data_IF_054172744563
#
_entry.id   IF_054172744563
#
_cell.length_a   1.000
_cell.length_b   1.000
_cell.length_c   1.000
_cell.angle_alpha   90.00
_cell.angle_beta   90.00
_cell.angle_gamma   90.00
#
_symmetry.space_group_name_H-M   'P 1'
#
loop_
_entity.id
_entity.type
_entity.pdbx_description
1 polymer ?
#
# COMPACT_ATOMS: atom_id res chain seq x y z
N UNK A 1 29.12 4.48 -2.45
CA UNK A 1 28.39 4.18 -3.16
C UNK A 1 27.00 4.96 -2.74
N UNK A 2 26.74 5.68 -3.38
CA UNK A 2 25.16 6.55 -3.03
C UNK A 2 24.27 5.38 -3.38
N UNK A 3 23.51 4.76 -2.42
CA UNK A 3 22.28 4.35 -2.31
C UNK A 3 21.54 4.95 -3.34
N UNK A 4 20.02 4.88 -4.76
CA UNK A 4 18.91 5.32 -4.75
C UNK A 4 18.51 5.78 -3.65
N UNK A 5 17.53 6.80 -3.74
CA UNK A 5 16.79 7.20 -3.00
C UNK A 5 15.25 7.55 -3.69
N UNK A 6 14.04 7.34 -3.02
CA UNK A 6 13.11 7.96 -3.35
C UNK A 6 12.59 9.28 -3.47
N UNK A 7 12.15 10.24 -4.21
CA UNK A 7 11.68 11.47 -4.34
C UNK A 7 10.67 11.38 -3.39
N UNK A 8 10.88 12.52 -2.51
CA UNK A 8 9.96 13.34 -1.38
C UNK A 8 9.03 13.87 -2.26
N UNK A 9 7.82 13.71 -2.12
CA UNK A 9 6.47 14.24 -2.43
C UNK A 9 5.68 15.38 -1.69
N UNK A 10 5.01 16.11 -1.83
CA UNK A 10 4.02 16.73 -1.18
C UNK A 10 2.52 16.12 -0.80
N UNK A 11 2.39 15.99 0.43
CA UNK A 11 1.08 14.97 0.46
C UNK A 11 0.11 15.69 -0.31
N UNK A 12 -0.60 15.39 -1.15
CA UNK A 12 -1.53 15.32 -2.21
C UNK A 12 -2.93 15.17 -1.26
N UNK A 13 -4.29 15.76 -1.59
CA UNK A 13 -5.46 14.61 -1.45
C UNK A 13 -5.84 13.32 -1.82
N UNK A 14 -4.72 12.67 -2.56
CA UNK A 14 -4.84 11.52 -3.59
C UNK A 14 -5.00 10.19 -2.91
N UNK A 15 -6.51 10.46 -2.33
CA UNK A 15 -7.19 9.24 -2.07
C UNK A 15 -8.35 8.91 -2.87
N UNK A 16 -8.67 8.69 -4.41
CA UNK A 16 -9.97 8.80 -4.99
C UNK A 16 -10.49 9.86 -5.92
N UNK A 17 -9.72 11.02 -5.18
CA UNK A 17 -10.24 12.07 -6.02
C UNK A 17 -9.98 12.70 -7.64
N UNK A 18 -8.84 12.01 -7.78
CA UNK A 18 -8.15 12.05 -9.18
C UNK A 18 -9.55 12.48 -10.16
N UNK A 19 -9.36 13.30 -11.03
CA UNK A 19 -9.95 13.38 -12.34
C UNK A 19 -9.92 12.83 -13.00
N UNK A 20 -9.32 11.32 -12.65
CA UNK A 20 -8.72 10.43 -13.76
C UNK A 20 -10.15 9.53 -14.67
N UNK A 21 -10.14 8.79 -15.26
CA UNK A 21 -10.96 8.06 -15.80
C UNK A 21 -10.72 6.29 -15.32
N UNK A 22 -11.88 5.57 -15.81
CA UNK A 22 -11.36 4.49 -15.91
C UNK A 22 -10.98 4.44 -17.34
N UNK A 23 -9.77 3.25 -17.08
CA UNK A 23 -9.18 2.68 -18.95
C UNK A 23 -10.11 1.34 -19.07
N UNK A 24 -9.43 1.07 -20.35
CA UNK A 24 -9.86 -0.54 -20.52
C UNK A 24 -9.25 -1.64 -20.24
N UNK A 25 -8.50 -1.30 -19.24
CA UNK A 25 -7.24 -1.98 -18.64
C UNK A 25 -8.12 -3.39 -18.61
N UNK A 26 -7.62 -5.01 -19.21
CA UNK A 26 -8.23 -6.19 -18.90
C UNK A 26 -7.93 -6.67 -17.56
N UNK A 27 -9.31 -6.82 -17.33
CA UNK A 27 -8.87 -7.96 -16.17
C UNK A 27 -8.81 -9.25 -16.31
N UNK A 28 -7.43 -9.43 -16.23
CA UNK A 28 -6.56 -10.12 -16.05
C UNK A 28 -7.20 -11.47 -15.28
N UNK A 29 -8.13 -11.50 -14.37
CA UNK A 29 -8.46 -12.86 -12.74
C UNK A 29 -7.49 -12.29 -12.10
N UNK A 30 -7.94 -13.39 -11.47
CA UNK A 30 -7.63 -13.04 -10.25
C UNK A 30 -7.01 -14.57 -9.82
N UNK A 31 -5.49 -14.39 -9.28
CA UNK A 31 -5.01 -16.15 -8.92
C UNK A 31 -5.91 -16.83 -7.78
N UNK A 32 -5.75 -17.80 -8.17
CA UNK A 32 -6.42 -18.94 -7.25
C UNK A 32 -5.89 -19.54 -6.46
N UNK A 33 -4.86 -19.11 -5.94
CA UNK A 33 -3.90 -19.42 -4.43
C UNK A 33 -3.08 -18.15 -4.24
N UNK A 34 -2.49 -18.67 -3.11
CA UNK A 34 -1.73 -16.90 -2.72
C UNK A 34 -0.10 -17.25 -3.19
N UNK A 35 0.04 -18.91 -3.25
CA UNK A 35 1.02 -19.31 -4.27
C UNK A 35 1.71 -18.44 -5.48
N UNK A 36 0.51 -18.43 -6.35
CA UNK A 36 0.28 -18.05 -7.54
C UNK A 36 0.53 -16.36 -7.59
N UNK A 37 -0.35 -15.78 -6.42
CA UNK A 37 -0.20 -14.65 -6.57
C UNK A 37 0.90 -13.67 -6.12
N UNK A 38 1.64 -14.45 -5.31
CA UNK A 38 3.51 -13.98 -4.59
C UNK A 38 3.94 -14.40 -5.15
N UNK A 39 4.27 -15.49 -6.33
CA UNK A 39 4.90 -16.34 -7.22
C UNK A 39 6.11 -16.82 -5.85
N UNK A 40 7.55 -17.27 -6.77
CA UNK A 40 8.86 -17.24 -5.65
C UNK A 40 9.40 -16.68 -5.23
N UNK A 41 9.74 -16.61 -4.09
CA UNK A 41 9.86 -16.13 -3.15
C UNK A 41 11.72 -15.99 -3.26
N UNK A 42 12.06 -14.64 -3.44
CA UNK A 42 13.47 -14.46 -3.46
C UNK A 42 14.17 -13.47 -2.54
N UNK A 43 15.22 -12.73 -2.63
CA UNK A 43 15.98 -12.12 -1.54
C UNK A 43 14.81 -10.79 -1.42
N UNK A 44 15.26 -10.25 -0.21
CA UNK A 44 14.08 -9.06 0.49
C UNK A 44 14.56 -8.13 -0.24
N UNK A 45 14.05 -7.26 -1.02
CA UNK A 45 14.05 -5.94 -2.23
C UNK A 45 14.43 -4.99 -0.47
N UNK A 46 15.89 -3.61 -1.31
CA UNK A 46 15.17 -2.32 -0.37
C UNK A 46 14.14 -1.93 -0.29
N UNK A 47 13.74 -0.86 0.53
CA UNK A 47 12.87 0.02 0.06
C UNK A 47 12.87 0.99 -0.85
N UNK A 48 13.28 1.01 -1.87
CA UNK A 48 13.57 1.73 -3.28
C UNK A 48 12.95 0.50 -3.67
N UNK A 49 13.54 -0.49 -4.12
CA UNK A 49 12.94 -0.76 -5.11
C UNK A 49 11.52 -1.72 -4.44
N UNK A 50 11.12 -1.80 -3.78
CA UNK A 50 9.78 -2.55 -2.84
C UNK A 50 8.82 -0.96 -3.59
N UNK A 51 9.37 -0.30 -3.00
CA UNK A 51 8.51 0.91 -3.44
C UNK A 51 8.13 1.34 -5.04
N UNK A 52 9.38 1.11 -5.90
CA UNK A 52 9.75 1.26 -7.32
C UNK A 52 8.45 0.90 -7.82
N UNK A 53 8.64 -0.38 -7.94
CA UNK A 53 8.09 -1.54 -8.33
C UNK A 53 6.51 -1.90 -7.65
N UNK A 54 5.71 -1.61 -7.07
CA UNK A 54 4.78 -1.89 -5.89
C UNK A 54 3.67 -1.73 -6.90
N UNK A 55 3.51 -0.26 -7.54
CA UNK A 55 2.61 -0.12 -8.79
C UNK A 55 3.15 0.55 -9.74
N UNK A 56 4.21 0.33 -10.50
CA UNK A 56 4.72 0.82 -11.75
C UNK A 56 3.71 1.14 -12.86
N UNK A 57 2.17 0.96 -13.03
CA UNK A 57 1.47 1.32 -14.02
C UNK A 57 0.74 2.94 -13.32
N UNK A 58 0.88 3.31 -12.18
CA UNK A 58 0.76 4.67 -11.49
C UNK A 58 1.13 5.53 -12.47
N UNK A 59 -0.12 6.14 -13.45
CA UNK A 59 0.42 7.59 -14.01
C UNK A 59 -0.53 9.09 -13.60
N UNK A 60 -1.86 8.45 -12.77
CA UNK A 60 -2.29 9.39 -12.24
C UNK A 60 -3.66 9.56 -12.88
N UNK A 61 -3.62 9.43 -14.74
CA UNK A 61 -4.87 9.27 -15.37
C UNK A 61 -5.90 8.51 -15.12
N UNK A 62 -5.07 7.43 -14.77
CA UNK A 62 -6.19 6.28 -14.41
C UNK A 62 -6.61 5.87 -12.93
N UNK A 63 -7.88 5.63 -12.52
CA UNK A 63 -8.23 5.42 -11.76
C UNK A 63 -7.47 3.99 -11.24
N UNK A 64 -7.70 3.23 -11.90
CA UNK A 64 -7.70 1.78 -11.38
C UNK A 64 -5.71 1.57 -11.17
N UNK A 65 -5.34 2.28 -11.13
CA UNK A 65 -3.57 2.56 -10.94
C UNK A 65 -3.38 3.59 -9.74
N UNK A 66 -4.95 4.71 -9.61
CA UNK A 66 -4.36 6.00 -8.72
C UNK A 66 -5.39 6.16 -7.16
N UNK A 67 -6.27 4.86 -7.19
CA UNK A 67 -7.16 4.40 -6.22
C UNK A 67 -7.12 2.91 -6.00
N UNK A 68 -5.77 2.11 -5.74
CA UNK A 68 -5.66 1.06 -5.55
C UNK A 68 -4.34 1.22 -4.39
N UNK A 69 -4.73 1.97 -3.65
CA UNK A 69 -3.89 2.20 -2.29
C UNK A 69 -3.62 1.16 -1.26
N UNK A 70 -4.66 0.60 -1.52
CA UNK A 70 -4.77 -1.05 0.02
C UNK A 70 -4.51 -1.93 -0.83
N UNK A 71 -4.29 -2.29 -2.13
CA UNK A 71 -2.92 -2.96 -2.55
C UNK A 71 -1.45 -2.64 -2.82
N UNK A 72 -1.54 -1.53 -3.35
CA UNK A 72 -0.10 -1.35 -2.97
C UNK A 72 1.04 -1.57 -1.78
N UNK A 73 -0.08 -1.03 -0.75
CA UNK A 73 0.52 -1.05 0.82
C UNK A 73 1.13 -2.63 0.82
N UNK A 74 0.08 -3.51 0.05
CA UNK A 74 -0.05 -5.19 0.48
C UNK A 74 1.45 -5.62 -0.58
N UNK A 75 1.53 -5.44 -2.04
CA UNK A 75 2.31 -5.06 -2.84
C UNK A 75 3.86 -4.54 -2.44
N UNK A 76 4.12 -3.55 -1.65
CA UNK A 76 4.97 -2.74 -0.98
C UNK A 76 5.75 -3.89 -0.26
N UNK A 77 4.54 -4.24 0.86
CA UNK A 77 5.24 -5.08 2.36
C UNK A 77 5.79 -6.64 1.54
N UNK A 78 5.03 -6.97 0.43
CA UNK A 78 5.54 -8.57 -0.07
C UNK A 78 6.86 -8.50 -0.71
N UNK A 79 6.97 -7.15 -1.69
CA UNK A 79 8.24 -7.05 -2.16
C UNK A 79 9.45 -6.70 -1.15
N UNK A 80 9.44 -6.16 -0.20
CA UNK A 80 10.41 -6.23 0.69
C UNK A 80 10.45 -7.72 1.48
N UNK A 81 9.35 -7.89 1.49
CA UNK A 81 10.06 -10.09 1.79
C UNK A 81 10.68 -10.65 0.95
N UNK A 82 10.68 -10.20 -0.33
CA UNK A 82 11.11 -10.83 -1.55
C UNK A 82 10.75 -11.45 -2.43
N UNK A 83 9.09 -11.21 -2.60
CA UNK A 83 8.16 -11.77 -3.27
C UNK A 83 8.45 -10.42 -5.00
N UNK A 84 8.76 -11.01 -6.00
CA UNK A 84 8.44 -10.27 -7.07
C UNK A 84 7.21 -9.94 -7.39
N UNK A 85 6.56 -9.09 -7.08
CA UNK A 85 4.90 -8.78 -7.25
C UNK A 85 4.46 -7.02 -7.62
N UNK A 86 3.29 -7.04 -8.45
CA UNK A 86 3.06 -5.75 -8.28
C UNK A 86 1.30 -5.32 -7.81
N UNK A 87 1.16 -4.48 -7.66
CA UNK A 87 0.05 -4.23 -7.04
C UNK A 87 -1.42 -4.54 -7.85
N UNK A 88 -2.62 -5.07 -7.58
CA UNK A 88 -3.43 -5.70 -8.88
C UNK A 88 -4.06 -4.30 -9.07
N UNK A 89 -4.66 -3.52 -10.20
CA UNK A 89 -5.56 -2.21 -10.27
C UNK A 89 -7.03 -2.21 -9.45
N UNK A 90 -7.49 -1.69 -9.35
CA UNK A 90 -8.99 -1.35 -8.86
C UNK A 90 -9.61 -1.70 -10.06
N UNK A 91 -10.61 -1.81 -10.02
CA UNK A 91 -11.57 -2.15 -11.20
C UNK A 91 -12.93 -1.44 -11.21
N UNK A 92 -13.61 -0.62 -11.81
CA UNK A 92 -14.91 0.06 -11.84
C UNK A 92 -16.10 -1.32 -11.24
N UNK A 93 -16.52 -0.82 -10.26
CA UNK A 93 -17.59 -1.80 -9.73
C UNK A 93 -17.19 -2.60 -8.38
N UNK A 94 -15.69 -2.79 -8.24
CA UNK A 94 -15.08 -3.67 -7.65
C UNK A 94 -15.76 -3.24 -6.02
N UNK A 95 -15.66 -4.56 -5.44
CA UNK A 95 -16.68 -4.81 -3.96
C UNK A 95 -15.22 -4.27 -3.13
N UNK A 96 -14.42 -3.95 -3.28
CA UNK A 96 -13.19 -3.62 -2.63
C UNK A 96 -13.59 -2.14 -1.74
N UNK A 97 -14.00 -1.62 -0.58
CA UNK A 97 -13.52 -0.47 -0.27
C UNK A 97 -12.93 0.12 -0.19
N UNK A 98 -12.53 1.34 -1.13
CA UNK A 98 -11.38 2.96 -1.16
C UNK A 98 -11.63 3.26 0.13
N UNK A 99 -12.39 2.81 0.72
CA UNK A 99 -12.25 3.79 2.17
C UNK A 99 -12.95 2.85 3.19
N UNK A 100 -11.59 3.15 4.80
CA UNK A 100 -11.97 2.25 5.74
C UNK A 100 -13.18 1.96 5.82
N UNK A 101 -14.08 1.07 6.09
CA UNK A 101 -14.69 0.47 6.99
C UNK A 101 -15.13 0.96 8.22
N UNK A 102 -15.53 1.73 9.30
CA UNK A 102 -15.98 2.01 9.98
C UNK A 102 -17.33 1.19 10.99
N UNK A 103 -16.87 0.42 11.55
CA UNK A 103 -18.03 -0.11 12.36
C UNK A 103 -18.70 0.95 12.96
N UNK A 104 -19.95 1.05 12.74
CA UNK A 104 -20.56 2.24 13.91
C UNK A 104 -20.92 1.95 15.20
N UNK A 105 -20.90 0.90 15.82
CA UNK A 105 -21.41 0.23 17.23
C UNK A 105 -19.93 0.35 17.34
N UNK A 106 -18.79 0.29 16.88
CA UNK A 106 -17.31 0.02 17.95
C UNK A 106 -16.27 1.42 17.74
N UNK A 107 -16.48 1.82 16.12
CA UNK A 107 -15.88 2.95 15.70
C UNK A 107 -14.07 2.36 15.29
N UNK A 108 -14.35 0.73 15.15
CA UNK A 108 -12.90 0.48 14.66
C UNK A 108 -13.24 0.32 13.23
N UNK A 109 -12.16 0.37 12.46
CA UNK A 109 -11.67 0.89 10.97
C UNK A 109 -11.76 -0.11 10.88
N UNK A 110 -12.29 -1.23 9.98
CA UNK A 110 -11.65 -2.46 9.01
C UNK A 110 -10.80 -2.07 7.50
N UNK A 111 -9.82 -1.60 7.12
CA UNK A 111 -9.54 -1.90 5.82
C UNK A 111 -9.38 -3.13 4.73
N UNK A 112 -9.41 -2.84 3.85
CA UNK A 112 -9.35 -4.37 3.18
C UNK A 112 -8.27 -5.37 2.99
N UNK A 113 -6.92 -3.62 3.21
CA UNK A 113 -5.71 -4.59 2.92
C UNK A 113 -5.04 -5.30 4.47
N UNK A 114 -6.17 -4.80 5.67
CA UNK A 114 -5.72 -5.85 6.93
C UNK A 114 -6.46 -7.15 7.01
N UNK A 115 -7.47 -7.38 6.29
CA UNK A 115 -7.74 -8.71 5.67
C UNK A 115 -6.42 -9.54 4.85
N UNK A 116 -5.17 -9.27 4.21
CA UNK A 116 -4.50 -9.81 3.89
C UNK A 116 -3.50 -10.39 4.85
N UNK A 117 -3.83 -9.87 6.10
CA UNK A 117 -2.55 -10.17 7.23
C UNK A 117 -3.25 -11.23 8.33
N UNK A 118 -3.17 -11.96 8.30
CA UNK A 118 -3.34 -12.99 9.68
C UNK A 118 -3.26 -12.41 11.29
N UNK A 119 -3.96 -12.35 11.75
CA UNK A 119 -3.83 -11.66 13.33
C UNK A 119 -3.99 -9.41 12.96
N UNK A 120 -3.82 -9.27 11.68
CA UNK A 120 -3.78 -7.54 12.18
C UNK A 120 -4.53 -7.08 12.84
N UNK A 121 -3.60 -6.20 13.82
CA UNK A 121 -4.53 -5.37 14.42
C UNK A 121 -3.93 -3.61 14.31
N UNK A 122 -5.05 -3.12 14.42
CA UNK A 122 -4.85 -1.69 14.51
C UNK A 122 -4.79 -0.78 15.66
N UNK A 123 -3.68 -0.26 15.58
CA UNK A 123 -3.13 0.99 16.78
C UNK A 123 -3.44 2.17 16.37
N UNK A 124 -4.10 3.05 17.23
CA UNK A 124 -4.62 4.38 17.44
C UNK A 124 -3.64 5.23 17.75
N UNK A 125 -2.81 5.46 16.34
CA UNK A 125 -1.81 6.58 16.27
C UNK A 125 -1.86 7.92 15.89
N UNK A 126 -2.36 8.65 16.70
CA UNK A 126 -2.91 9.75 15.98
C UNK A 126 -2.31 11.27 15.70
N UNK A 127 -0.71 11.22 16.15
CA UNK A 127 0.31 11.74 16.23
C UNK A 127 1.34 11.48 15.16
N UNK A 128 2.26 12.35 14.26
CA UNK A 128 3.62 11.97 14.12
C UNK A 128 4.42 11.40 15.21
N UNK A 129 4.15 12.10 16.37
CA UNK A 129 4.92 11.23 17.23
C UNK A 129 4.85 9.79 17.89
N UNK A 130 3.35 9.66 18.23
CA UNK A 130 2.74 8.32 18.55
C UNK A 130 2.95 7.31 17.17
N UNK A 131 3.34 7.54 16.15
CA UNK A 131 3.52 6.69 15.02
C UNK A 131 5.22 6.37 14.96
N UNK A 132 6.16 7.31 15.44
CA UNK A 132 6.87 6.99 15.84
C UNK A 132 7.65 6.53 16.69
N UNK A 133 7.19 6.79 17.92
CA UNK A 133 7.42 6.37 19.11
C UNK A 133 7.28 4.88 18.93
N UNK A 134 5.53 4.33 18.44
CA UNK A 134 5.81 2.55 18.41
C UNK A 134 6.46 2.19 17.44
N UNK A 135 6.78 2.37 16.05
CA UNK A 135 7.53 1.81 15.26
C UNK A 135 9.29 1.80 15.86
N UNK A 136 9.62 2.77 16.79
CA UNK A 136 10.83 2.41 17.59
C UNK A 136 10.71 1.28 18.41
N UNK A 137 9.74 1.66 19.13
CA UNK A 137 9.17 0.37 20.24
C UNK A 137 9.40 -0.95 19.45
N UNK A 138 8.74 -1.10 18.23
CA UNK A 138 8.91 -2.77 17.45
C UNK A 138 10.05 -2.98 17.01
N UNK A 139 11.05 -1.82 17.09
CA UNK A 139 12.27 -2.27 16.51
C UNK A 139 13.27 -1.84 15.25
N UNK A 140 14.37 -2.19 15.42
CA UNK A 140 14.83 -1.76 13.76
C UNK A 140 14.52 -2.87 13.31
N UNK A 141 14.29 -1.98 11.73
CA UNK A 141 14.00 -3.27 10.48
C UNK A 141 12.10 -3.39 10.64
N UNK A 142 11.76 -2.70 11.37
CA UNK A 142 10.27 -2.85 11.80
C UNK A 142 9.45 -2.31 10.37
N UNK A 143 8.08 -2.70 10.06
CA UNK A 143 7.38 -2.73 8.95
C UNK A 143 5.89 -2.61 9.55
N UNK A 144 5.25 -1.68 9.37
CA UNK A 144 3.47 -1.10 9.60
C UNK A 144 2.83 -0.71 8.14
N UNK A 145 1.67 -0.67 8.20
CA UNK A 145 1.17 0.15 7.41
C UNK A 145 0.21 1.57 8.12
N UNK A 146 0.49 1.88 7.42
CA UNK A 146 -0.11 3.44 8.42
C UNK A 146 -1.65 3.96 7.17
N UNK A 147 -2.41 4.21 7.88
CA UNK A 147 -3.68 4.21 7.75
C UNK A 147 -4.32 5.82 8.01
N UNK A 148 -4.87 6.60 7.09
CA UNK A 148 -5.33 8.02 7.25
C UNK A 148 -6.06 8.53 7.16
N UNK A 149 -6.63 9.70 6.98
CA UNK A 149 -7.92 10.17 6.32
C UNK A 149 -7.29 11.35 6.29
N UNK A 150 -7.47 12.45 4.61
CA UNK A 150 -6.88 13.34 4.61
C UNK A 150 -8.10 14.65 5.03
N UNK A 151 -7.44 15.96 4.80
CA UNK A 151 -8.22 16.71 5.82
C UNK A 151 -9.54 16.73 4.69
N UNK A 152 -8.66 17.37 3.50
CA UNK A 152 -9.40 17.31 2.00
C UNK A 152 -10.71 16.58 1.68
N UNK A 153 -10.55 15.10 2.72
CA UNK A 153 -11.50 14.17 2.02
C UNK A 153 -10.93 13.01 1.25
N UNK A 154 -11.53 11.71 1.77
CA UNK A 154 -10.67 10.39 1.61
C UNK A 154 -9.68 9.80 2.11
N UNK A 155 -9.31 8.55 2.18
CA UNK A 155 -8.78 7.99 2.53
C UNK A 155 -7.49 7.75 2.33
N UNK A 156 -6.19 7.22 2.81
CA UNK A 156 -4.98 6.54 2.09
C UNK A 156 -4.22 5.11 3.18
N UNK A 157 -3.81 4.52 2.22
CA UNK A 157 -2.88 3.77 3.18
C UNK A 157 -1.45 3.60 2.73
N UNK A 158 -0.63 4.04 3.40
CA UNK A 158 0.61 4.00 3.00
C UNK A 158 1.55 2.92 4.13
N UNK A 159 2.90 2.98 3.47
CA UNK A 159 3.96 1.70 4.20
C UNK A 159 4.58 2.91 5.48
N UNK A 160 4.90 2.23 6.59
CA UNK A 160 6.08 2.78 7.85
C UNK A 160 7.31 1.78 7.20
N UNK A 161 8.78 2.24 7.73
CA UNK A 161 9.59 1.76 7.90
C UNK A 161 10.77 2.18 8.76
N UNK A 162 10.95 1.40 9.49
CA UNK A 162 11.78 1.54 10.82
C UNK A 162 12.96 1.06 10.43
N UNK A 163 14.05 2.49 10.03
CA UNK A 163 15.38 1.67 9.32
C UNK A 163 16.50 2.70 10.34
N UNK A 164 16.98 1.77 11.32
CA UNK A 164 18.01 2.41 11.96
C UNK A 164 17.92 3.74 13.10
N UNK A 165 16.33 2.99 13.59
CA UNK A 165 15.43 4.11 14.53
C UNK A 165 14.70 5.34 13.60
N UNK A 166 15.23 5.42 12.07
CA UNK A 166 14.67 6.75 11.45
C UNK A 166 13.19 6.19 10.39
N UNK A 167 12.30 6.49 10.94
CA UNK A 167 10.96 6.51 10.39
C UNK A 167 11.09 7.01 9.22
N UNK A 168 10.74 6.43 8.06
CA UNK A 168 10.22 6.70 6.70
C UNK A 168 8.68 6.03 6.76
N UNK A 169 7.85 7.29 5.66
CA UNK A 169 6.53 6.85 5.69
C UNK A 169 6.87 6.94 3.67
N UNK A 170 6.18 5.43 3.12
CA UNK A 170 6.57 5.30 1.97
C UNK A 170 5.35 5.12 1.27
N UNK A 171 5.44 5.15 -0.01
CA UNK A 171 3.82 5.25 -0.75
C UNK A 171 4.23 4.68 -2.10
N UNK A 172 3.93 3.10 -1.88
CA UNK A 172 3.86 2.13 -3.32
C UNK A 172 3.07 2.38 -3.86
N UNK A 173 1.84 2.84 -3.79
CA UNK A 173 1.30 3.48 -4.83
C UNK A 173 1.73 4.55 -5.85
N UNK A 174 2.29 6.05 -5.22
CA UNK A 174 2.98 6.78 -6.21
C UNK A 174 4.08 6.48 -6.28
N UNK A 175 4.99 5.48 -6.05
CA UNK A 175 6.56 5.24 -6.06
C UNK A 175 7.08 6.47 -5.20
N UNK A 176 7.44 7.31 -4.52
CA UNK A 176 7.67 7.66 -3.26
C UNK A 176 7.64 7.89 -1.94
N UNK A 177 8.28 8.96 -1.13
CA UNK A 177 7.71 9.30 0.10
C UNK A 177 7.26 10.42 0.53
N UNK A 178 6.89 10.63 1.96
CA UNK A 178 6.49 11.46 2.28
C UNK A 178 7.63 12.07 3.40
N UNK A 179 7.34 13.49 3.74
CA UNK A 179 8.18 14.21 5.03
C UNK A 179 7.01 14.17 5.83
N UNK A 180 7.50 13.53 7.25
CA UNK A 180 6.54 12.86 8.34
C UNK A 180 5.59 14.53 8.46
N UNK A 181 6.43 15.20 8.81
CA UNK A 181 5.58 16.83 9.24
C UNK A 181 4.78 17.19 8.11
N UNK A 182 5.17 17.15 7.01
CA UNK A 182 4.31 17.89 5.91
C UNK A 182 3.09 16.44 6.17
N UNK A 183 3.12 15.61 5.99
CA UNK A 183 2.03 14.43 6.08
C UNK A 183 1.09 14.89 6.78
N UNK A 184 1.72 14.36 8.66
CA UNK A 184 0.88 14.89 9.56
C UNK A 184 -0.23 16.30 9.54
N UNK A 185 0.34 17.23 8.98
CA UNK A 185 -0.39 18.39 8.84
C UNK A 185 -1.47 18.27 7.92
N UNK A 186 -1.80 17.01 7.06
CA UNK A 186 -2.71 17.26 5.98
C UNK A 186 -3.66 16.47 6.31
N UNK A 187 -3.34 15.34 7.21
CA UNK A 187 -4.43 14.11 7.73
C UNK A 187 -5.03 14.33 8.82
N UNK A 188 -6.49 13.93 9.05
CA UNK A 188 -6.85 13.87 10.18
C UNK A 188 -6.80 12.70 11.28
N UNK A 189 -5.98 13.61 12.62
CA UNK A 189 -5.30 12.55 13.75
C UNK A 189 -6.25 11.62 14.12
N UNK A 190 -7.30 11.93 14.42
CA UNK A 190 -8.78 11.06 14.90
C UNK A 190 -8.80 9.57 14.24
N UNK A 191 -8.26 9.86 12.78
CA UNK A 191 -8.49 8.72 11.80
C UNK A 191 -7.41 8.01 11.43
N UNK A 192 -5.91 8.39 11.91
CA UNK A 192 -5.03 7.46 12.06
C UNK A 192 -4.42 6.63 12.63
N UNK A 193 -4.24 5.58 11.86
CA UNK A 193 -3.84 4.18 12.59
C UNK A 193 -3.26 3.37 11.95
N UNK A 194 -2.04 3.20 13.16
CA UNK A 194 -0.68 2.14 12.49
C UNK A 194 -1.26 0.29 12.69
N UNK A 195 -0.77 -0.32 11.96
CA UNK A 195 -1.07 -1.70 11.70
C UNK A 195 1.02 -2.30 11.73
N UNK A 196 0.57 -2.81 12.60
CA UNK A 196 2.75 -3.96 12.59
C UNK A 196 2.05 -5.09 11.70
N UNK A 197 3.23 -5.17 10.42
CA UNK A 197 3.08 -5.86 9.36
C UNK A 197 4.13 -6.98 9.50
N UNK A 198 5.09 -6.81 9.40
CA UNK A 198 6.36 -7.13 9.41
C UNK A 198 6.88 -8.94 10.15
N UNK A 199 6.33 -9.03 11.22
CA UNK A 199 6.04 -10.29 12.19
C UNK A 199 4.79 -11.01 11.88
N UNK A 200 3.92 -10.26 10.97
CA UNK A 200 2.49 -10.93 10.71
C UNK A 200 2.84 -12.23 9.40
N UNK A 201 2.03 -13.28 9.15
CA UNK A 201 2.10 -14.40 7.58
C UNK A 201 0.85 -13.64 6.84
N UNK A 202 1.10 -13.84 5.60
CA UNK A 202 0.04 -13.36 4.61
C UNK A 202 -0.74 -14.59 4.95
N UNK A 203 -2.18 -13.91 4.58
CA UNK A 203 -3.64 -14.24 4.87
C UNK A 203 -4.06 -15.03 3.09
N UNK A 204 -4.89 -15.97 3.01
CA UNK A 204 -5.23 -16.31 1.46
C UNK A 204 -5.78 -15.18 0.44
N UNK A 205 -6.37 -14.25 1.56
CA UNK A 205 -7.07 -13.10 1.06
C UNK A 205 -5.74 -11.66 -0.10
N UNK A 206 -4.71 -11.87 0.42
CA UNK A 206 -3.30 -11.02 0.24
C UNK A 206 -3.88 -11.57 -1.40
N UNK A 207 -3.68 -13.04 -1.83
CA UNK A 207 -3.89 -13.10 -3.85
C UNK A 207 -4.79 -11.81 -4.33
N UNK A 208 -5.70 -11.37 -3.93
CA UNK A 208 -6.39 -10.00 -4.03
C UNK A 208 -5.74 -9.09 -4.51
N UNK A 209 -4.72 -8.67 -4.30
CA UNK A 209 -4.21 -7.54 -3.93
C UNK A 209 -3.03 -7.34 -5.04
N UNK A 210 -2.18 -8.60 -5.41
CA UNK A 210 -1.08 -9.00 -6.00
C UNK A 210 -1.12 -9.62 -7.38
N UNK A 211 -0.14 -9.58 -7.63
CA UNK A 211 0.21 -9.95 -8.79
C UNK A 211 1.47 -10.21 -9.02
N UNK A 212 1.96 -11.53 -9.53
CA UNK A 212 3.74 -11.90 -10.04
C UNK A 212 3.66 -10.43 -10.88
N UNK A 213 5.31 -9.80 -11.15
CA UNK A 213 5.33 -8.56 -11.57
C UNK A 213 6.18 -9.41 -12.82
N UNK A 214 5.40 -8.34 -14.33
CA UNK A 214 5.19 -7.98 -15.01
C UNK A 214 4.18 -9.77 -15.95
N UNK A 215 3.25 -9.99 -15.19
CA UNK A 215 2.49 -10.90 -16.12
C UNK A 215 1.32 -10.20 -16.79
N UNK A 216 1.08 -8.91 -16.65
CA UNK A 216 0.19 -7.67 -17.09
C UNK A 216 0.88 -7.58 -18.68
N UNK A 217 2.21 -7.37 -19.12
CA UNK A 217 2.93 -6.99 -19.68
C UNK A 217 2.80 -8.21 -20.98
N UNK A 218 2.70 -9.57 -20.57
CA UNK A 218 2.39 -10.60 -21.49
C UNK A 218 0.75 -10.44 -22.02
N UNK A 219 0.25 -10.08 -21.33
CA UNK A 219 -1.17 -10.19 -21.82
C UNK A 219 -2.08 -8.82 -22.76
N UNK A 220 -0.91 -7.89 -22.88
CA UNK A 220 -1.03 -6.87 -23.58
C UNK A 220 -0.70 -7.31 -25.14
N UNK A 221 0.52 -8.74 -25.43
CA UNK A 221 0.68 -8.97 -26.59
C UNK A 221 -0.73 -9.81 -27.29
N UNK A 222 -1.32 -10.71 -26.94
CA UNK A 222 -2.55 -11.10 -26.92
C UNK A 222 -4.10 -10.34 -27.65
N UNK A 223 -4.03 -8.74 -27.92
CA UNK A 223 -4.59 -7.98 -28.08
C UNK A 223 -4.45 -7.35 -29.46
N UNK A 224 -2.76 -7.96 -29.88
CA UNK A 224 -2.42 -7.07 -31.00
C UNK A 224 -2.09 -8.18 -32.66
N UNK A 225 -3.42 -8.36 -32.28
CA UNK A 225 -3.44 -9.35 -33.74
C UNK A 225 -4.87 -9.25 -34.38
#
# INVERSE_FOLDING_TARGET
>A
MGGKRLPTVKPGGGGGNGNGKWSNTPNVGQPDTLKEALGTKGKPMSVYEAVRGANPYYDGSYKEFSENCQRAVIATEARMRGYNVTAQPTYKGDKLPNTAYVNPKTGVSSAFWQGAFKGAKQEKTPTQASVESKMKEYGNGSRGILQVQWKGGGGHALNVVNKGGKIQYIDGQIGAKYNGKELFSKIKSSRTQLTRTDNLKFSDRAKKSVEVAGSRTNSKKVVAL
#
